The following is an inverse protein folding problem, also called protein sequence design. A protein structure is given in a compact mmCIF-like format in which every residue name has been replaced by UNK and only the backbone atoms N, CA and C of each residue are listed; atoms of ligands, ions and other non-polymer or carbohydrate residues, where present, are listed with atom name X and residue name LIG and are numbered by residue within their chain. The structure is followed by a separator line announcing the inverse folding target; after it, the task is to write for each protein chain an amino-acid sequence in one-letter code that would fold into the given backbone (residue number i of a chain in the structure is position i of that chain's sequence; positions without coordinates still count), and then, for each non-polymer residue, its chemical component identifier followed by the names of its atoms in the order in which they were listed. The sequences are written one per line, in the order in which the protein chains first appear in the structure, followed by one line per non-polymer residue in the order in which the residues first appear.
data_IF_321501210799
#
_entry.id   IF_321501210799
#
_cell.length_a   1.000
_cell.length_b   1.000
_cell.length_c   1.000
_cell.angle_alpha   90.00
_cell.angle_beta   90.00
_cell.angle_gamma   90.00
#
_symmetry.space_group_name_H-M   'P 1'
#
loop_
_entity.id
_entity.type
_entity.pdbx_description
1 polymer ?
#
# COMPACT_ATOMS: atom_id res chain seq x y z
N UNK A 1 10.87 -13.35 8.51
CA UNK A 1 11.95 -11.75 8.35
C UNK A 1 11.36 -10.82 7.33
N UNK A 2 10.55 -9.64 7.86
CA UNK A 2 10.28 -8.52 7.04
C UNK A 2 11.43 -7.91 6.42
N UNK A 3 11.04 -7.07 4.92
CA UNK A 3 11.78 -6.03 4.57
C UNK A 3 11.31 -4.93 3.84
N UNK A 4 10.88 -3.99 4.15
CA UNK A 4 10.47 -2.73 3.72
C UNK A 4 11.96 -1.75 3.27
N UNK A 5 11.57 -0.99 2.18
CA UNK A 5 12.15 -0.41 1.25
C UNK A 5 11.28 1.34 1.86
N UNK A 6 11.71 2.26 2.54
CA UNK A 6 10.75 3.18 2.87
C UNK A 6 11.51 4.12 3.74
N UNK A 7 11.32 5.28 3.12
CA UNK A 7 12.09 6.28 4.25
C UNK A 7 11.05 6.25 5.57
N UNK A 8 11.96 6.73 6.47
CA UNK A 8 11.51 6.94 7.77
C UNK A 8 10.11 7.72 8.32
N UNK A 9 10.30 8.39 7.54
CA UNK A 9 9.06 9.73 7.66
C UNK A 9 7.82 9.02 7.10
N UNK A 10 7.67 8.10 6.58
CA UNK A 10 6.48 7.71 5.88
C UNK A 10 5.81 6.73 6.95
N UNK A 11 4.41 7.00 7.27
CA UNK A 11 3.74 5.93 7.51
C UNK A 11 3.64 4.64 7.65
N UNK A 12 4.22 3.98 6.27
CA UNK A 12 4.44 2.49 5.42
C UNK A 12 5.60 2.06 6.51
N UNK A 13 6.77 2.93 6.79
CA UNK A 13 7.76 2.23 7.50
C UNK A 13 7.24 2.78 8.99
N UNK A 14 6.64 3.23 9.44
CA UNK A 14 6.02 3.14 11.08
C UNK A 14 5.22 2.19 11.07
N UNK A 15 3.86 2.04 10.36
CA UNK A 15 2.45 0.86 10.03
C UNK A 15 3.10 -0.27 9.88
N UNK A 16 3.65 -0.34 8.61
CA UNK A 16 4.02 -1.81 7.59
C UNK A 16 5.36 -2.11 8.19
N UNK A 17 6.23 -1.48 8.28
CA UNK A 17 7.99 -2.50 8.80
C UNK A 17 7.95 -2.44 9.91
N UNK A 18 7.95 -1.54 10.87
CA UNK A 18 7.89 -1.96 12.42
C UNK A 18 7.11 -1.81 13.09
N UNK A 19 5.79 -1.40 13.60
CA UNK A 19 4.69 -1.68 14.37
C UNK A 19 3.80 -2.81 14.10
N UNK A 20 3.45 -2.87 12.75
CA UNK A 20 2.25 -4.07 12.12
C UNK A 20 3.69 -5.09 12.37
N UNK A 21 5.15 -5.09 12.18
CA UNK A 21 5.40 -6.59 11.92
C UNK A 21 5.98 -6.90 13.79
N UNK A 22 6.26 -5.91 14.61
CA UNK A 22 6.47 -6.50 16.10
C UNK A 22 4.78 -6.55 16.38
N UNK A 23 4.02 -6.20 16.17
CA UNK A 23 2.06 -6.68 16.71
C UNK A 23 2.08 -8.46 16.37
N UNK A 24 2.57 -8.47 15.34
CA UNK A 24 2.79 -9.82 14.85
C UNK A 24 3.66 -10.89 14.73
N UNK A 25 4.68 -10.44 15.80
CA UNK A 25 5.95 -11.12 16.56
C UNK A 25 7.00 -11.32 15.27
N UNK A 26 7.05 -10.31 14.29
CA UNK A 26 7.60 -10.43 13.07
C UNK A 26 9.56 -9.44 13.60
N UNK A 27 10.10 -10.74 12.77
CA UNK A 27 11.50 -9.49 12.73
C UNK A 27 11.84 -8.77 11.19
N UNK A 28 11.84 -7.25 11.52
CA UNK A 28 12.20 -6.50 10.87
C UNK A 28 13.85 -6.52 10.26
N UNK A 29 13.96 -6.77 9.01
CA UNK A 29 15.44 -6.60 8.43
C UNK A 29 15.30 -4.90 8.29
N UNK A 30 16.73 -4.51 8.47
CA UNK A 30 16.91 -3.35 8.34
C UNK A 30 18.29 -3.44 7.65
N UNK A 31 18.02 -2.40 6.13
CA UNK A 31 19.59 -2.28 5.66
C UNK A 31 19.50 -0.90 5.22
N UNK A 32 20.89 -0.35 5.52
CA UNK A 32 21.33 0.93 5.03
C UNK A 32 21.81 0.93 4.19
N UNK A 33 21.66 1.95 3.17
CA UNK A 33 22.29 2.42 1.85
C UNK A 33 21.92 3.95 1.78
N UNK A 34 22.70 4.62 1.09
CA UNK A 34 23.27 6.16 0.42
C UNK A 34 22.55 6.26 -0.64
N UNK A 35 22.62 5.31 -1.62
CA UNK A 35 21.97 5.21 -3.12
C UNK A 35 21.66 3.89 -3.15
N UNK A 36 20.17 3.59 -3.55
CA UNK A 36 19.83 2.53 -3.95
C UNK A 36 20.30 2.05 -5.24
N UNK A 37 20.49 0.77 -5.28
CA UNK A 37 21.25 -0.13 -6.07
C UNK A 37 20.21 -1.52 -5.89
N UNK A 38 19.85 -2.11 -7.11
CA UNK A 38 19.26 -3.69 -7.31
C UNK A 38 20.23 -4.06 -7.08
N UNK A 39 21.27 -4.12 -8.23
CA UNK A 39 22.33 -5.56 -7.58
C UNK A 39 22.72 -5.52 -6.60
N UNK A 40 22.81 -5.00 -5.50
CA UNK A 40 23.19 -5.14 -4.10
C UNK A 40 22.42 -5.32 -3.70
N UNK A 41 20.89 -5.15 -3.47
CA UNK A 41 20.07 -5.28 -2.47
C UNK A 41 19.20 -6.81 -2.88
N UNK A 42 19.31 -7.33 -4.51
CA UNK A 42 18.64 -8.42 -4.91
C UNK A 42 19.45 -9.63 -4.40
N UNK A 43 20.57 -9.78 -3.77
CA UNK A 43 21.44 -10.92 -3.09
C UNK A 43 20.72 -11.44 -1.86
N UNK A 44 20.09 -10.07 -1.13
CA UNK A 44 20.31 -9.87 0.70
C UNK A 44 18.64 -11.19 0.67
N UNK A 45 18.03 -10.86 -0.45
CA UNK A 45 16.64 -11.84 -0.13
C UNK A 45 17.35 -13.99 -0.24
N UNK A 46 18.37 -14.41 -0.63
CA UNK A 46 18.84 -15.50 -0.58
C UNK A 46 19.63 -15.26 0.73
N UNK A 47 20.71 -14.91 0.80
CA UNK A 47 21.33 -14.45 1.95
C UNK A 47 20.61 -14.22 3.49
N UNK A 48 19.79 -13.30 3.25
CA UNK A 48 19.28 -13.74 4.81
C UNK A 48 17.58 -14.10 4.88
N UNK A 49 17.04 -15.00 3.88
CA UNK A 49 15.95 -15.89 3.57
C UNK A 49 14.82 -14.93 3.94
N UNK A 50 14.71 -13.38 3.61
CA UNK A 50 13.46 -12.51 3.48
C UNK A 50 12.02 -13.14 3.47
N UNK A 51 11.43 -13.10 4.10
CA UNK A 51 9.93 -13.85 3.66
C UNK A 51 9.27 -13.22 3.48
N UNK A 52 9.31 -11.91 3.49
CA UNK A 52 8.18 -10.83 3.04
C UNK A 52 8.75 -9.29 2.77
N UNK A 53 8.19 -9.03 2.08
CA UNK A 53 8.84 -7.82 1.06
C UNK A 53 7.91 -6.45 0.45
N UNK A 54 8.45 -5.38 0.55
CA UNK A 54 7.64 -4.35 0.53
C UNK A 54 8.60 -2.97 0.06
N UNK A 55 7.84 -2.55 -0.89
CA UNK A 55 8.58 -1.49 -1.59
C UNK A 55 7.69 -0.62 -2.59
N UNK A 56 8.01 0.68 -2.89
CA UNK A 56 7.36 1.72 -3.58
C UNK A 56 7.95 1.00 -5.09
N UNK A 57 6.63 1.67 -5.91
CA UNK A 57 6.53 0.67 -7.37
C UNK A 57 7.82 1.28 -8.01
N UNK A 58 8.55 2.54 -7.46
CA UNK A 58 9.65 3.04 -8.31
C UNK A 58 10.90 2.04 -8.32
N UNK A 59 11.09 1.50 -6.59
CA UNK A 59 12.00 0.55 -6.67
C UNK A 59 12.12 -0.75 -6.99
N UNK A 60 11.13 -1.29 -7.18
CA UNK A 60 10.07 -2.63 -7.72
C UNK A 60 10.29 -1.79 -9.71
N UNK A 61 10.99 -1.18 -10.28
CA UNK A 61 11.06 -0.48 -11.78
C UNK A 61 12.01 -0.45 -12.20
N UNK A 62 12.88 -0.17 -10.27
CA UNK A 62 14.86 -0.42 -11.20
C UNK A 62 15.06 -2.03 -10.62
N UNK A 63 14.23 -2.41 -9.82
CA UNK A 63 14.51 -4.20 -9.92
C UNK A 63 14.71 -4.95 -10.68
N UNK A 64 13.47 -4.40 -11.80
CA UNK A 64 13.01 -5.43 -12.91
C UNK A 64 14.47 -5.06 -14.19
N UNK A 65 14.67 -3.88 -13.94
CA UNK A 65 16.29 -3.65 -15.00
C UNK A 65 17.22 -4.72 -14.76
N UNK A 66 17.41 -5.24 -13.59
CA UNK A 66 18.25 -6.49 -13.83
C UNK A 66 17.58 -7.70 -13.75
N UNK A 67 18.16 -8.87 -14.04
CA UNK A 67 17.81 -10.41 -14.77
C UNK A 67 17.53 -10.35 -13.63
N UNK A 68 15.91 -10.87 -13.01
CA UNK A 68 15.61 -11.45 -11.47
C UNK A 68 16.20 -12.54 -11.22
N UNK A 69 16.12 -13.81 -12.68
CA UNK A 69 16.18 -15.22 -13.10
C UNK A 69 17.85 -15.34 -12.18
N UNK A 70 18.25 -14.31 -12.00
CA UNK A 70 19.68 -14.65 -11.35
C UNK A 70 19.39 -14.84 -10.18
N UNK A 71 18.59 -14.35 -9.14
CA UNK A 71 18.70 -14.04 -8.13
C UNK A 71 17.31 -14.95 -7.20
N UNK A 72 17.56 -15.41 -6.18
CA UNK A 72 17.09 -16.44 -5.45
C UNK A 72 15.94 -16.17 -4.77
N UNK A 73 14.40 -16.22 -4.89
CA UNK A 73 13.72 -15.59 -4.11
C UNK A 73 13.25 -16.40 -3.52
N UNK A 74 13.19 -18.20 -3.58
CA UNK A 74 12.36 -18.87 -2.84
C UNK A 74 11.55 -19.16 -1.28
N UNK A 75 12.64 -17.79 -0.71
CA UNK A 75 11.84 -17.45 1.12
C UNK A 75 10.82 -16.56 0.75
N UNK A 76 10.85 -15.96 -0.12
CA UNK A 76 9.95 -14.50 -0.15
C UNK A 76 7.96 -15.73 -0.38
N UNK A 77 7.65 -15.24 0.38
CA UNK A 77 5.88 -15.62 0.39
C UNK A 77 4.96 -14.36 0.18
N UNK A 78 5.22 -13.31 0.18
CA UNK A 78 4.50 -11.98 0.34
C UNK A 78 5.55 -11.16 -0.01
N UNK A 79 4.77 -10.39 -1.21
CA UNK A 79 5.41 -9.22 -2.11
C UNK A 79 4.04 -8.21 -1.96
N UNK A 80 4.32 -6.48 -1.42
CA UNK A 80 3.51 -5.98 -1.41
C UNK A 80 3.79 -4.68 -1.82
N UNK A 81 3.50 -3.40 -2.13
CA UNK A 81 3.68 -2.25 -2.81
C UNK A 81 2.74 -0.92 -2.10
N UNK A 82 2.86 -0.32 -2.29
CA UNK A 82 2.35 0.81 -1.65
C UNK A 82 2.68 2.49 -1.93
N UNK A 83 1.85 3.71 -2.19
CA UNK A 83 2.68 5.20 -1.97
C UNK A 83 2.93 5.43 -3.42
N UNK A 84 2.63 4.41 -4.66
CA UNK A 84 2.29 5.22 -5.97
C UNK A 84 1.80 3.79 -6.64
N UNK A 85 1.33 4.66 -7.40
CA UNK A 85 0.18 3.21 -8.51
C UNK A 85 1.32 2.70 -9.07
N UNK A 86 0.84 0.93 -8.93
CA UNK A 86 1.59 -0.07 -9.44
C UNK A 86 1.53 0.24 -10.96
N UNK A 87 2.77 0.08 -11.63
CA UNK A 87 2.39 -0.06 -13.74
C UNK A 87 1.96 -1.46 -13.38
N UNK A 88 0.93 -1.97 -14.21
CA UNK A 88 0.62 -2.88 -14.89
C UNK A 88 1.75 -4.07 -15.14
N UNK A 89 2.96 -3.57 -16.12
CA UNK A 89 4.08 -4.02 -16.83
C UNK A 89 4.97 -4.57 -15.77
N UNK A 90 5.35 -3.42 -14.83
CA UNK A 90 6.57 -4.06 -13.39
C UNK A 90 5.59 -5.11 -13.11
N UNK A 91 4.49 -5.34 -12.62
CA UNK A 91 4.22 -6.30 -11.98
C UNK A 91 4.21 -7.73 -12.46
N UNK A 92 3.60 -7.58 -13.94
CA UNK A 92 3.76 -8.59 -14.96
C UNK A 92 5.26 -9.41 -15.18
N UNK A 93 5.97 -7.95 -15.16
CA UNK A 93 7.74 -8.68 -15.54
C UNK A 93 8.21 -9.55 -14.34
N UNK A 94 8.14 -8.76 -13.26
CA UNK A 94 8.86 -9.16 -11.90
C UNK A 94 7.60 -10.66 -11.58
N UNK A 95 5.98 -10.85 -11.95
CA UNK A 95 5.97 -12.53 -11.72
C UNK A 95 6.26 -13.73 -12.60
N UNK A 96 6.50 -13.02 -13.71
CA UNK A 96 7.44 -13.85 -15.01
C UNK A 96 8.61 -14.08 -14.81
N UNK A 97 9.52 -13.42 -13.83
CA UNK A 97 10.92 -13.22 -13.80
C UNK A 97 10.77 -14.26 -12.19
N UNK A 98 10.18 -14.27 -10.86
CA UNK A 98 10.19 -14.70 -9.73
C UNK A 98 8.96 -15.53 -9.64
N UNK A 99 8.17 -15.78 -10.08
CA UNK A 99 6.78 -16.42 -10.09
C UNK A 99 5.93 -15.70 -8.65
N UNK A 100 6.53 -14.41 -8.67
CA UNK A 100 5.36 -13.61 -6.92
C UNK A 100 4.59 -12.61 -7.75
N UNK A 101 3.57 -12.66 -6.75
CA UNK A 101 2.40 -11.96 -6.95
C UNK A 101 2.84 -10.74 -6.21
N UNK A 102 2.59 -9.45 -6.67
CA UNK A 102 2.78 -7.78 -6.31
C UNK A 102 1.31 -7.82 -5.73
N UNK A 103 1.08 -7.79 -4.23
CA UNK A 103 -0.09 -6.76 -3.80
C UNK A 103 0.28 -5.62 -3.65
N UNK A 104 -0.48 -4.82 -4.24
CA UNK A 104 -0.88 -3.70 -4.24
C UNK A 104 -1.89 -3.03 -3.12
N UNK A 105 -1.60 -2.06 -2.28
CA UNK A 105 -2.42 -1.57 -1.33
C UNK A 105 -2.23 0.58 -1.72
N UNK A 106 -3.26 1.08 -0.94
CA UNK A 106 -3.97 2.56 -0.70
C UNK A 106 -3.70 2.71 0.66
N UNK A 107 -3.22 3.72 1.13
CA UNK A 107 -3.51 4.45 2.37
C UNK A 107 -2.77 5.54 2.63
N UNK A 108 -2.76 6.22 3.57
CA UNK A 108 -2.43 7.05 4.04
C UNK A 108 -1.67 7.18 5.46
N UNK A 109 -0.49 7.95 5.97
CA UNK A 109 -0.24 8.16 7.29
C UNK A 109 -1.02 7.69 8.33
N UNK A 110 -2.05 8.55 7.83
CA UNK A 110 -3.21 9.51 8.72
C UNK A 110 -4.24 7.36 8.27
N UNK A 111 -4.31 6.97 7.91
CA UNK A 111 -5.57 5.59 7.70
C UNK A 111 -4.53 4.33 8.06
N UNK A 112 -3.31 3.97 8.00
CA UNK A 112 -2.54 3.11 7.55
C UNK A 112 -3.18 2.09 6.21
N UNK A 113 -3.61 0.98 6.07
CA UNK A 113 -3.88 0.53 4.80
C UNK A 113 -5.54 0.59 4.72
N UNK A 114 -6.27 1.44 3.80
CA UNK A 114 -7.44 2.31 3.47
C UNK A 114 -8.00 0.99 2.48
N UNK A 115 -7.47 0.23 1.60
CA UNK A 115 -7.66 0.03 -0.06
C UNK A 115 -6.72 -1.41 -0.18
N UNK A 116 -6.84 -2.72 -0.43
CA UNK A 116 -5.77 -3.63 -0.48
C UNK A 116 -6.01 -4.90 -1.29
N UNK A 117 -5.00 -5.53 -1.79
CA UNK A 117 -5.20 -6.79 -2.45
C UNK A 117 -5.00 -7.43 -1.10
N UNK A 118 -5.80 -8.22 -0.38
CA UNK A 118 -5.49 -8.75 0.72
C UNK A 118 -4.92 -10.71 0.64
N UNK A 119 -4.18 -10.94 1.48
CA UNK A 119 -3.73 -12.35 1.08
C UNK A 119 -4.84 -13.61 0.77
N UNK A 120 -5.10 -14.20 0.16
CA UNK A 120 -6.20 -14.71 0.16
C UNK A 120 -7.12 -14.40 -0.83
N UNK A 121 -7.26 -13.16 -1.26
CA UNK A 121 -7.66 -12.70 -2.33
C UNK A 121 -7.39 -12.28 -3.72
N UNK A 122 -8.20 -12.69 -4.87
CA UNK A 122 -7.79 -12.13 -6.24
C UNK A 122 -6.96 -11.19 -6.39
N UNK A 123 -5.76 -11.16 -6.61
CA UNK A 123 -5.08 -9.67 -7.56
C UNK A 123 -5.74 -9.25 -8.53
N UNK A 124 -6.52 -7.94 -8.77
CA UNK A 124 -6.66 -7.73 -10.35
C UNK A 124 -5.78 -6.36 -10.80
N UNK A 125 -5.32 -7.38 -11.40
CA UNK A 125 -3.53 -6.23 -12.13
C UNK A 125 -4.43 -4.88 -12.61
N UNK A 126 -3.61 -3.75 -12.31
CA UNK A 126 -3.65 -2.29 -12.10
C UNK A 126 -4.64 -1.79 -11.33
N UNK A 127 -5.39 -2.69 -10.17
CA UNK A 127 -5.94 -1.98 -9.19
C UNK A 127 -5.22 -2.19 -8.12
N UNK A 128 -5.71 -0.83 -6.81
CA UNK A 128 -5.08 -1.09 -5.33
C UNK A 128 -5.66 -1.87 -4.65
N UNK A 129 -6.89 -2.89 -5.00
CA UNK A 129 -7.71 -3.89 -4.77
C UNK A 129 -9.11 -3.36 -4.00
N UNK A 130 -9.27 -4.03 -2.75
CA UNK A 130 -10.48 -3.57 -2.31
C UNK A 130 -10.34 -2.93 -1.07
N UNK A 131 -11.22 -2.10 -0.47
CA UNK A 131 -12.24 -2.03 1.02
C UNK A 131 -11.08 -2.95 2.02
N UNK A 132 -10.08 -2.27 2.39
CA UNK A 132 -10.07 -3.03 4.05
C UNK A 132 -10.67 -3.22 4.92
N UNK A 133 -11.68 -4.44 5.28
CA UNK A 133 -12.67 -4.71 6.38
C UNK A 133 -12.66 -3.30 7.96
N UNK A 134 -11.49 -2.65 7.54
CA UNK A 134 -11.34 -2.23 9.37
C UNK A 134 -12.01 -0.70 8.68
N UNK A 135 -12.53 -0.37 7.57
CA UNK A 135 -12.50 0.97 7.11
C UNK A 135 -14.30 1.10 6.34
N UNK A 136 -15.29 1.68 6.49
CA UNK A 136 -16.15 2.43 5.60
C UNK A 136 -15.49 2.91 4.30
N UNK A 137 -14.99 2.60 3.18
CA UNK A 137 -14.05 3.30 1.97
C UNK A 137 -15.47 3.15 1.44
N UNK A 138 -15.87 4.52 1.14
CA UNK A 138 -16.48 5.42 -0.36
C UNK A 138 -15.82 6.22 -1.48
N UNK A 139 -16.42 6.24 -2.70
CA UNK A 139 -15.98 6.90 -3.39
C UNK A 139 -17.59 8.04 -3.47
N UNK A 140 -17.01 9.59 -3.31
CA UNK A 140 -18.08 10.25 -3.20
C UNK A 140 -17.63 11.32 -4.17
N UNK A 141 -18.61 12.11 -5.13
CA UNK A 141 -18.66 13.54 -6.02
C UNK A 141 -18.52 14.34 -4.86
N UNK A 142 -18.50 15.61 -5.63
CA UNK A 142 -17.94 16.87 -4.98
C UNK A 142 -19.32 17.19 -3.76
N UNK A 143 -20.45 16.86 -4.24
CA UNK A 143 -21.72 17.02 -3.18
C UNK A 143 -21.65 15.92 -2.18
N UNK A 144 -20.68 14.83 -2.08
CA UNK A 144 -20.79 13.86 -0.83
C UNK A 144 -22.05 12.48 -1.00
N UNK A 145 -22.10 12.55 -2.24
CA UNK A 145 -22.86 11.05 -2.76
C UNK A 145 -22.00 10.11 -3.50
N UNK A 146 -22.51 9.07 -2.89
CA UNK A 146 -21.70 7.90 -3.69
C UNK A 146 -21.95 7.93 -4.83
N UNK A 147 -20.51 7.92 -5.72
CA UNK A 147 -20.65 7.46 -7.34
C UNK A 147 -20.97 6.31 -7.69
N UNK A 148 -21.47 6.02 -8.91
CA UNK A 148 -22.04 4.78 -9.65
C UNK A 148 -20.49 3.84 -9.83
N UNK A 149 -20.73 3.11 -10.03
CA UNK A 149 -19.36 1.89 -10.43
C UNK A 149 -19.26 2.76 -11.82
N UNK A 150 -18.04 3.04 -12.06
CA UNK A 150 -17.23 3.09 -13.20
C UNK A 150 -16.95 4.88 -13.19
N UNK A 151 -17.43 5.42 -12.11
CA UNK A 151 -17.45 6.96 -12.34
C UNK A 151 -16.53 7.24 -11.01
N UNK A 152 -15.69 8.26 -11.40
CA UNK A 152 -14.25 8.79 -10.05
C UNK A 152 -15.18 10.09 -9.31
N UNK A 153 -14.02 9.82 -8.39
CA UNK A 153 -15.04 10.44 -7.17
C UNK A 153 -13.54 10.25 -6.04
N UNK A 154 -13.85 11.34 -5.32
CA UNK A 154 -12.70 11.10 -3.71
C UNK A 154 -12.74 10.00 -3.13
N UNK A 155 -11.96 9.06 -2.75
CA UNK A 155 -11.43 8.09 -1.61
C UNK A 155 -12.23 9.02 -0.33
N UNK A 156 -13.24 8.52 0.30
CA UNK A 156 -13.46 8.90 1.83
C UNK A 156 -13.85 7.84 2.70
N UNK A 157 -13.91 7.87 4.13
CA UNK A 157 -13.60 6.99 4.71
C UNK A 157 -14.78 7.59 5.90
N UNK A 158 -16.36 7.14 5.72
CA UNK A 158 -17.43 7.20 6.35
C UNK A 158 -17.03 7.11 8.15
N UNK A 159 -17.15 8.48 8.71
CA UNK A 159 -17.05 8.13 10.20
C UNK A 159 -18.28 8.38 10.96
N UNK A 160 -19.45 8.67 9.98
CA UNK A 160 -20.65 9.38 10.85
C UNK A 160 -21.08 8.33 12.42
N UNK A 161 -20.57 6.81 12.42
CA UNK A 161 -20.98 5.91 13.81
C UNK A 161 -19.61 6.42 14.51
N UNK A 162 -18.64 7.23 13.91
CA UNK A 162 -17.48 6.90 15.26
C UNK A 162 -16.64 7.05 14.05
N UNK A 163 -15.03 7.41 14.50
CA UNK A 163 -13.69 7.55 13.90
C UNK A 163 -13.17 5.69 14.33
N UNK A 164 -13.04 5.30 12.99
CA UNK A 164 -12.58 3.31 13.17
C UNK A 164 -11.12 3.40 13.54
N UNK A 165 -10.83 2.70 14.52
CA UNK A 165 -9.34 2.07 14.64
C UNK A 165 -8.62 2.16 13.43
N UNK A 166 -7.53 3.02 13.73
CA UNK A 166 -6.61 3.15 12.72
C UNK A 166 -5.94 4.74 11.18
N UNK A 167 -7.91 5.14 11.82
CA UNK A 167 -7.69 5.97 11.65
C UNK A 167 -7.23 7.29 13.00
N UNK A 168 -6.40 8.17 12.12
CA UNK A 168 -5.59 9.41 13.26
C UNK A 168 -6.70 10.13 13.43
N UNK A 169 -6.42 10.53 14.85
CA UNK A 169 -6.95 11.30 15.86
C UNK A 169 -7.57 13.23 15.09
N UNK A 170 -6.39 13.54 15.57
CA UNK A 170 -6.27 14.58 14.17
C UNK A 170 -4.36 15.37 14.02
N UNK A 171 -4.21 16.51 13.58
CA UNK A 171 -2.98 16.76 13.27
C UNK A 171 -2.72 17.59 14.38
N UNK A 172 -1.42 17.66 14.98
CA UNK A 172 -0.63 18.16 16.19
C UNK A 172 -0.69 19.47 16.37
N UNK A 173 -1.58 20.17 17.25
CA UNK A 173 -1.61 21.76 17.38
C UNK A 173 -2.30 22.30 16.31
N UNK A 174 -3.07 21.59 14.95
CA UNK A 174 -3.01 21.85 13.95
C UNK A 174 -5.21 21.71 13.94
N UNK A 175 -6.00 22.32 14.81
CA UNK A 175 -7.13 21.81 14.37
C UNK A 175 -7.89 22.31 13.33
N UNK A 176 -7.50 23.41 12.63
CA UNK A 176 -7.94 24.03 11.85
C UNK A 176 -7.39 22.74 10.09
N UNK A 177 -6.48 22.00 10.31
CA UNK A 177 -6.21 21.24 8.95
C UNK A 177 -7.02 20.14 9.37
N UNK A 178 -7.26 19.75 10.75
CA UNK A 178 -7.77 18.48 11.22
C UNK A 178 -8.99 18.79 10.78
N UNK A 179 -9.97 19.50 10.53
CA UNK A 179 -11.42 20.04 10.20
C UNK A 179 -11.27 20.45 8.53
N UNK A 180 -10.44 20.86 7.85
CA UNK A 180 -9.97 20.60 6.48
C UNK A 180 -10.46 19.05 5.87
N UNK A 181 -10.05 18.17 6.64
CA UNK A 181 -10.33 16.75 5.93
C UNK A 181 -10.84 15.71 6.65
N UNK A 182 -11.73 16.46 8.25
CA UNK A 182 -12.73 15.62 8.97
C UNK A 182 -13.82 16.19 9.41
N UNK A 183 -14.58 16.12 7.97
CA UNK A 183 -16.40 17.23 7.80
C UNK A 183 -17.15 16.49 7.34
N UNK A 184 -18.42 16.72 6.93
CA UNK A 184 -19.61 16.37 6.70
C UNK A 184 -20.09 14.95 6.61
N UNK A 185 -18.89 13.92 8.11
CA UNK A 185 -19.27 13.00 8.29
C UNK A 185 -18.31 12.24 7.36
N UNK A 186 -17.31 12.38 6.99
CA UNK A 186 -16.23 11.91 6.47
C UNK A 186 -14.95 12.11 6.81
N UNK A 187 -13.27 11.42 6.57
CA UNK A 187 -12.19 11.53 6.43
C UNK A 187 -12.08 11.72 4.92
N UNK A 188 -11.80 13.07 4.44
CA UNK A 188 -11.02 13.27 3.24
C UNK A 188 -9.70 12.88 2.55
N UNK A 189 -9.74 11.88 1.74
CA UNK A 189 -8.38 11.77 1.73
C UNK A 189 -7.37 12.79 0.61
N UNK A 190 -8.12 13.04 0.09
CA UNK A 190 -8.14 14.27 -0.98
C UNK A 190 -7.31 12.79 -2.27
N UNK A 191 -7.40 11.81 -2.41
CA UNK A 191 -7.11 11.11 -3.42
C UNK A 191 -8.50 10.47 -4.36
N UNK A 192 -8.38 10.47 -5.50
CA UNK A 192 -9.38 9.95 -6.62
C UNK A 192 -9.20 8.75 -7.12
N UNK A 193 -10.70 7.93 -7.34
CA UNK A 193 -10.59 6.61 -7.65
C UNK A 193 -11.97 6.11 -8.35
N UNK A 194 -11.62 4.95 -9.29
CA UNK A 194 -13.12 4.82 -9.60
C UNK A 194 -13.05 3.44 -9.26
N UNK A 195 -14.77 2.83 -8.76
CA UNK A 195 -14.43 1.23 -8.77
C UNK A 195 -15.05 0.46 -9.89
N UNK A 196 -14.81 -0.58 -9.90
CA UNK A 196 -15.43 -1.54 -11.42
C UNK A 196 -16.58 -2.38 -10.82
N UNK A 197 -17.17 -2.96 -11.31
CA UNK A 197 -18.54 -3.90 -10.87
C UNK A 197 -17.84 -5.34 -9.68
N UNK A 198 -16.52 -5.49 -9.76
CA UNK A 198 -16.03 -6.48 -8.71
C UNK A 198 -15.90 -5.78 -7.32
N UNK A 199 -16.25 -4.44 -7.51
CA UNK A 199 -15.62 -3.89 -5.97
C UNK A 199 -13.89 -3.31 -5.88
N UNK A 200 -13.16 -3.95 -7.02
CA UNK A 200 -11.97 -3.03 -7.10
C UNK A 200 -11.77 -1.36 -7.15
N UNK A 201 -11.04 -1.09 -6.45
CA UNK A 201 -10.68 0.44 -6.54
C UNK A 201 -9.11 0.61 -7.69
N UNK A 202 -9.29 1.88 -8.60
CA UNK A 202 -8.19 1.92 -9.02
C UNK A 202 -8.42 3.76 -8.98
N UNK A 203 -6.72 3.87 -8.87
CA UNK A 203 -6.36 5.06 -8.45
C UNK A 203 -6.94 5.72 -9.75
N UNK A 204 -6.93 7.46 -9.79
CA UNK A 204 -6.64 8.15 -10.97
C UNK A 204 -5.68 9.33 -10.73
#
# INVERSE_FOLDING_TARGET
LHFTISDTGWGKSLWGKLYGQWMCEGAVFVYDFERFNASDLLPLFAKYQITTFCAPPTMLRMMIKEDLSRYDFSSVRHMTTAGEALNPEVAMQFKKATGLEIMEGFGQTETTLTVGNLRGTKVKLGSMGKPSPQYKVMIVDPDGNEVSTGETGEIVIDIRDGAPVGLFTEYYKDSEKTQEVMHDGFYHTGDTAWRDEDGYFFYV
#
